data_IF_600408980361
#
_entry.id   IF_600408980361
#
_cell.length_a   1.000
_cell.length_b   1.000
_cell.length_c   1.000
_cell.angle_alpha   90.00
_cell.angle_beta   90.00
_cell.angle_gamma   90.00
#
_symmetry.space_group_name_H-M   'P 1'
#
loop_
_entity.id
_entity.type
_entity.pdbx_description
1 polymer ?
#
# COMPACT_ATOMS: atom_id res chain seq x y z
N UNK A 1 49.16 -48.25 -6.28
CA UNK A 1 48.99 -46.62 -5.58
C UNK A 1 48.62 -45.47 -6.61
N UNK A 2 47.28 -45.42 -6.71
CA UNK A 2 47.33 -44.21 -7.30
C UNK A 2 46.16 -43.50 -6.59
N UNK A 3 45.90 -42.38 -6.81
CA UNK A 3 45.40 -41.23 -5.40
C UNK A 3 44.05 -41.24 -5.40
N UNK A 4 43.79 -41.02 -4.09
CA UNK A 4 42.37 -40.94 -3.20
C UNK A 4 41.78 -39.48 -3.40
N UNK A 5 41.98 -39.04 -4.42
CA UNK A 5 41.28 -37.57 -5.06
C UNK A 5 40.25 -37.87 -6.29
N UNK A 6 39.13 -38.58 -6.04
CA UNK A 6 38.02 -38.21 -7.48
C UNK A 6 36.63 -38.61 -6.33
N UNK A 7 36.55 -37.50 -5.66
CA UNK A 7 34.76 -37.06 -5.11
C UNK A 7 34.62 -36.26 -4.71
N UNK A 8 35.13 -34.68 -5.35
CA UNK A 8 34.89 -33.25 -5.24
C UNK A 8 34.09 -33.14 -6.51
N UNK A 9 32.89 -33.45 -6.71
CA UNK A 9 32.39 -32.88 -8.37
C UNK A 9 31.01 -33.39 -8.68
N UNK A 10 30.39 -33.39 -7.49
CA UNK A 10 28.19 -33.55 -7.96
C UNK A 10 28.13 -32.35 -7.02
N UNK A 11 28.12 -30.37 -6.60
CA UNK A 11 27.05 -30.50 -6.14
C UNK A 11 26.28 -29.70 -7.29
N UNK A 12 25.22 -30.32 -7.82
CA UNK A 12 24.57 -29.53 -8.74
C UNK A 12 23.89 -29.10 -7.94
N UNK A 13 23.21 -27.75 -8.89
CA UNK A 13 22.94 -26.26 -8.41
C UNK A 13 21.90 -26.83 -8.02
N UNK A 14 21.33 -25.47 -6.87
CA UNK A 14 19.89 -25.38 -6.14
C UNK A 14 18.82 -24.80 -8.13
N UNK A 15 17.86 -25.99 -7.50
CA UNK A 15 16.29 -25.67 -8.44
C UNK A 15 15.48 -24.37 -8.33
N UNK A 16 16.05 -23.27 -8.09
CA UNK A 16 15.34 -22.09 -8.14
C UNK A 16 15.30 -21.14 -9.53
N UNK A 17 16.03 -21.09 -10.44
CA UNK A 17 17.24 -20.76 -11.10
C UNK A 17 16.00 -20.16 -12.69
N UNK A 18 15.29 -21.35 -12.75
CA UNK A 18 14.51 -20.87 -14.03
C UNK A 18 12.69 -20.37 -14.01
N UNK A 19 12.46 -19.64 -12.92
CA UNK A 19 11.35 -18.95 -13.09
C UNK A 19 11.12 -18.34 -14.43
N UNK A 20 10.75 -18.64 -15.28
CA UNK A 20 10.80 -17.96 -16.40
C UNK A 20 9.97 -16.74 -16.28
N UNK A 21 10.27 -15.87 -16.99
CA UNK A 21 9.70 -14.61 -17.46
C UNK A 21 8.58 -14.04 -17.39
N UNK A 22 7.57 -15.34 -18.06
CA UNK A 22 6.35 -15.11 -18.39
C UNK A 22 5.35 -15.47 -17.32
N UNK A 23 6.45 -16.83 -16.67
CA UNK A 23 5.25 -17.46 -15.38
C UNK A 23 5.32 -16.14 -13.65
N UNK A 24 6.28 -15.64 -13.92
CA UNK A 24 6.61 -13.75 -13.26
C UNK A 24 5.37 -13.28 -13.53
N UNK A 25 5.39 -12.65 -14.88
CA UNK A 25 4.55 -11.70 -15.26
C UNK A 25 3.03 -12.09 -15.11
N UNK A 26 2.60 -13.50 -15.29
CA UNK A 26 1.15 -13.82 -14.99
C UNK A 26 0.85 -14.53 -13.83
N UNK A 27 1.59 -14.66 -12.90
CA UNK A 27 1.45 -14.75 -11.64
C UNK A 27 1.47 -13.09 -10.73
N UNK A 28 2.55 -11.74 -11.45
CA UNK A 28 1.96 -10.68 -11.09
C UNK A 28 0.81 -10.34 -11.63
N UNK A 29 0.39 -10.43 -12.70
CA UNK A 29 -1.46 -10.16 -12.97
C UNK A 29 -2.53 -10.94 -12.36
N UNK A 30 -2.14 -12.08 -11.70
CA UNK A 30 -2.96 -12.73 -10.85
C UNK A 30 -2.93 -11.86 -9.71
N UNK A 31 -2.18 -11.70 -8.92
CA UNK A 31 -1.76 -10.59 -7.76
C UNK A 31 -2.42 -9.74 -7.83
N UNK A 32 -2.05 -8.35 -8.82
CA UNK A 32 -2.60 -7.49 -8.79
C UNK A 32 -3.52 -7.40 -8.96
N UNK A 33 -4.65 -7.88 -9.63
CA UNK A 33 -6.30 -8.34 -9.55
C UNK A 33 -6.90 -8.79 -8.40
N UNK A 34 -6.32 -9.98 -7.85
CA UNK A 34 -6.54 -10.08 -6.35
C UNK A 34 -6.47 -8.73 -5.05
N UNK A 35 -5.10 -8.33 -5.94
CA UNK A 35 -4.83 -6.86 -4.51
C UNK A 35 -5.59 -5.54 -5.08
N UNK A 36 -6.41 -5.81 -6.23
CA UNK A 36 -7.10 -4.75 -6.62
C UNK A 36 -8.65 -5.05 -6.54
N UNK A 37 -9.06 -5.96 -5.91
CA UNK A 37 -10.25 -6.23 -6.01
C UNK A 37 -10.27 -6.96 -3.69
N UNK A 38 -8.97 -6.76 -3.23
CA UNK A 38 -9.00 -6.47 -2.08
C UNK A 38 -8.78 -5.02 -1.65
N UNK A 39 -8.32 -4.59 -2.51
CA UNK A 39 -8.28 -2.83 -2.08
C UNK A 39 -9.57 -2.38 -2.42
N UNK A 40 -10.65 -2.71 -3.58
CA UNK A 40 -12.02 -2.41 -3.74
C UNK A 40 -12.68 -2.53 -2.58
N UNK A 41 -13.00 -4.24 -2.17
CA UNK A 41 -14.14 -4.53 -1.46
C UNK A 41 -13.84 -4.32 0.40
N UNK A 42 -12.44 -3.89 0.68
CA UNK A 42 -12.33 -3.73 2.14
C UNK A 42 -12.18 -2.43 2.71
N UNK A 43 -11.42 -1.11 1.27
CA UNK A 43 -11.62 0.10 1.88
C UNK A 43 -12.28 0.75 2.36
N UNK A 44 -13.66 0.65 1.61
CA UNK A 44 -14.96 1.19 2.79
C UNK A 44 -14.45 1.18 3.97
N UNK A 45 -14.78 -0.09 4.66
CA UNK A 45 -14.77 -0.48 6.01
C UNK A 45 -13.37 -0.45 6.87
N UNK A 46 -12.23 -0.43 6.25
CA UNK A 46 -11.31 0.51 6.65
C UNK A 46 -10.87 2.17 6.69
N UNK A 47 -11.88 2.87 5.63
CA UNK A 47 -11.91 4.10 5.94
C UNK A 47 -13.02 4.54 7.30
N UNK A 48 -14.32 3.68 7.65
CA UNK A 48 -14.55 3.60 8.42
C UNK A 48 -14.03 3.75 9.60
N UNK A 49 -13.75 2.74 10.37
CA UNK A 49 -12.42 2.39 11.01
C UNK A 49 -11.23 3.09 11.57
N UNK A 50 -10.86 3.63 10.58
CA UNK A 50 -10.00 5.20 10.28
C UNK A 50 -10.63 6.13 10.75
N UNK A 51 -11.72 6.78 10.22
CA UNK A 51 -12.66 7.85 10.81
C UNK A 51 -12.89 7.57 11.72
N UNK A 52 -13.36 6.32 12.61
CA UNK A 52 -13.71 6.50 14.18
C UNK A 52 -12.57 6.59 14.96
N UNK A 53 -11.41 5.87 14.30
CA UNK A 53 -10.38 6.22 15.03
C UNK A 53 -9.97 7.75 15.24
N UNK A 54 -9.95 8.58 14.24
CA UNK A 54 -9.56 10.20 14.11
C UNK A 54 -10.81 10.10 15.12
N UNK A 55 -11.76 10.40 15.18
CA UNK A 55 -12.78 10.46 15.99
C UNK A 55 -12.65 10.79 17.49
N UNK A 56 -12.20 9.18 18.02
CA UNK A 56 -11.66 8.90 19.01
C UNK A 56 -10.44 9.80 19.38
N UNK A 57 -9.38 10.09 19.02
CA UNK A 57 -8.63 10.59 19.41
C UNK A 57 -8.58 12.20 19.33
N UNK A 58 -9.30 12.59 18.85
CA UNK A 58 -9.69 14.00 18.79
C UNK A 58 -10.24 14.22 19.77
N UNK A 59 -10.88 13.75 20.58
CA UNK A 59 -11.43 13.77 21.78
C UNK A 59 -10.30 14.09 23.48
N UNK A 60 -9.24 13.49 22.52
CA UNK A 60 -7.49 13.71 23.78
C UNK A 60 -7.17 15.53 23.83
N UNK A 61 -7.91 16.14 22.72
CA UNK A 61 -7.66 17.07 22.81
C UNK A 61 -5.82 17.85 22.22
N UNK A 62 -5.95 16.38 21.41
CA UNK A 62 -4.94 17.02 20.18
C UNK A 62 -5.10 18.25 19.04
N UNK A 63 -3.81 18.55 18.74
CA UNK A 63 -3.82 19.20 17.42
C UNK A 63 -5.03 18.43 16.05
N UNK A 64 -5.39 19.36 15.23
CA UNK A 64 -5.68 18.52 13.79
C UNK A 64 -4.28 17.96 13.33
N UNK A 65 -3.29 19.01 13.66
CA UNK A 65 -2.03 18.11 12.61
C UNK A 65 -1.85 16.80 13.43
N UNK A 66 -1.57 16.53 14.43
CA UNK A 66 -1.25 15.80 15.21
C UNK A 66 -2.18 14.32 15.16
N UNK A 67 -3.74 14.74 14.77
CA UNK A 67 -4.41 13.69 14.46
C UNK A 67 -4.30 13.20 12.80
N UNK A 68 -4.38 14.07 12.04
CA UNK A 68 -3.00 13.25 10.86
C UNK A 68 -2.00 12.92 10.56
N UNK A 69 -0.97 13.63 11.12
CA UNK A 69 0.10 12.35 12.06
C UNK A 69 -0.07 11.27 12.12
N UNK A 70 -0.74 11.44 13.35
CA UNK A 70 -0.68 9.84 13.53
C UNK A 70 -1.57 8.53 12.82
N UNK A 71 -2.63 9.13 12.43
CA UNK A 71 -3.02 8.48 11.17
C UNK A 71 -2.80 7.80 9.93
N UNK A 72 -1.92 8.85 9.45
CA UNK A 72 -0.71 8.81 8.06
C UNK A 72 -0.17 7.58 8.75
N UNK A 73 0.25 7.49 9.88
CA UNK A 73 1.51 6.63 10.25
C UNK A 73 0.74 5.27 10.59
N UNK A 74 -0.69 5.01 10.47
CA UNK A 74 -1.50 3.79 10.41
C UNK A 74 -1.31 2.60 9.66
N UNK A 75 -0.29 2.18 9.08
CA UNK A 75 -0.39 1.00 8.22
C UNK A 75 -0.88 -0.21 8.03
N UNK A 76 -1.91 -0.33 9.02
CA UNK A 76 -2.92 -1.09 9.09
C UNK A 76 -4.09 -1.10 8.38
N UNK A 77 -4.50 0.53 7.91
CA UNK A 77 -5.34 0.97 6.95
C UNK A 77 -5.16 1.28 5.57
N UNK A 78 -6.02 0.53 4.94
CA UNK A 78 -5.54 0.93 3.54
C UNK A 78 -5.33 2.29 3.11
N UNK A 79 -6.56 3.26 3.67
CA UNK A 79 -6.51 4.86 3.10
C UNK A 79 -5.56 5.65 4.35
N UNK A 80 -4.60 5.09 4.72
CA UNK A 80 -3.32 5.98 5.61
C UNK A 80 -2.58 6.65 4.15
N UNK A 81 -2.64 5.63 2.76
CA UNK A 81 -1.48 6.47 2.38
C UNK A 81 -2.40 7.77 1.60
N UNK A 82 -3.56 7.48 1.18
CA UNK A 82 -3.99 8.94 1.50
C UNK A 82 -4.13 10.51 1.71
N UNK A 83 -3.83 9.56 3.59
CA UNK A 83 -4.19 10.47 4.56
C UNK A 83 -2.86 11.36 4.41
N UNK A 84 -1.74 10.52 4.50
CA UNK A 84 -0.12 11.19 4.12
C UNK A 84 -0.20 12.01 2.93
N UNK A 85 -0.92 11.91 1.66
CA UNK A 85 -1.10 12.98 1.17
C UNK A 85 -1.64 14.40 1.39
N UNK A 86 -2.55 13.73 2.13
CA UNK A 86 -3.50 15.11 2.94
C UNK A 86 -2.84 15.75 3.29
N UNK A 87 -1.70 15.60 4.36
CA UNK A 87 -0.96 15.92 5.55
C UNK A 87 0.09 16.96 4.66
N UNK A 88 0.91 16.16 3.85
CA UNK A 88 2.11 16.65 2.99
C UNK A 88 1.51 18.05 1.71
N UNK A 89 0.01 17.55 1.14
CA UNK A 89 -0.80 19.04 0.76
C UNK A 89 -0.80 19.92 1.68
N UNK A 90 -1.43 19.82 3.04
CA UNK A 90 -1.03 20.48 4.52
C UNK A 90 -0.06 21.66 4.71
N UNK A 91 1.07 20.52 4.97
CA UNK A 91 1.94 21.05 5.75
C UNK A 91 3.42 21.83 4.66
N UNK A 92 3.40 21.03 3.45
CA UNK A 92 4.79 21.80 2.43
C UNK A 92 4.47 22.33 1.88
N UNK A 93 2.58 22.64 1.35
CA UNK A 93 2.08 23.61 -0.14
C UNK A 93 1.14 24.34 1.18
N UNK A 94 0.61 24.09 2.56
CA UNK A 94 -0.34 25.27 3.15
C UNK A 94 -1.35 25.33 2.70
N UNK A 95 -2.04 24.20 2.25
CA UNK A 95 -3.63 24.05 1.79
C UNK A 95 -4.56 24.32 3.37
N UNK A 96 -5.31 24.18 3.07
CA UNK A 96 -6.08 23.79 4.51
C UNK A 96 -7.08 22.45 4.14
N UNK A 97 -6.98 21.49 5.34
CA UNK A 97 -7.60 20.69 4.83
C UNK A 97 -8.42 20.08 4.32
N UNK A 98 -9.55 21.13 4.38
CA UNK A 98 -10.81 20.95 3.60
C UNK A 98 -10.00 20.76 2.29
N UNK A 99 -9.29 21.64 1.88
CA UNK A 99 -9.07 21.40 0.29
C UNK A 99 -8.47 20.44 0.18
N UNK A 100 -7.49 19.96 1.11
CA UNK A 100 -6.75 18.74 0.68
C UNK A 100 -7.34 17.44 0.65
N UNK A 101 -8.04 17.67 1.64
CA UNK A 101 -9.22 16.26 1.65
C UNK A 101 -10.27 15.90 0.03
N UNK A 102 -10.36 17.81 -0.32
CA UNK A 102 -11.11 17.23 -1.92
C UNK A 102 -10.14 16.88 -2.88
N UNK A 103 -8.96 17.58 -3.28
CA UNK A 103 -8.28 17.38 -3.73
C UNK A 103 -8.03 15.86 -4.14
N UNK A 104 -7.37 15.56 -3.27
CA UNK A 104 -7.78 13.72 -3.24
C UNK A 104 -8.59 12.98 -3.03
N UNK A 105 -9.70 13.39 -3.00
CA UNK A 105 -10.90 12.84 -2.72
C UNK A 105 -11.28 12.84 -4.68
N UNK A 106 -10.77 14.35 -5.27
CA UNK A 106 -10.98 14.01 -6.54
C UNK A 106 -10.37 13.20 -7.44
N UNK A 107 -9.06 12.85 -6.79
CA UNK A 107 -7.96 12.06 -7.46
C UNK A 107 -8.39 10.70 -7.67
N UNK A 108 -8.93 10.45 -6.10
CA UNK A 108 -9.66 8.98 -6.46
C UNK A 108 -10.55 8.95 -6.82
N UNK A 109 -11.51 9.65 -6.99
CA UNK A 109 -12.82 9.32 -7.76
C UNK A 109 -12.67 9.28 -9.36
N UNK A 110 -11.83 10.14 -9.94
CA UNK A 110 -11.02 9.80 -11.20
C UNK A 110 -10.21 8.61 -11.51
N UNK A 111 -9.65 8.28 -10.44
CA UNK A 111 -9.28 6.61 -11.14
C UNK A 111 -10.28 5.44 -10.83
N UNK A 112 -11.56 5.81 -10.23
CA UNK A 112 -12.63 5.07 -10.32
C UNK A 112 -13.44 4.93 -11.45
N UNK A 113 -13.58 6.35 -11.64
CA UNK A 113 -13.74 6.53 -12.84
C UNK A 113 -13.76 6.28 -14.30
N UNK A 114 -12.28 6.34 -14.75
CA UNK A 114 -11.82 5.81 -15.60
C UNK A 114 -11.23 4.23 -15.59
N UNK A 115 -11.81 3.57 -15.04
CA UNK A 115 -11.95 2.00 -14.94
C UNK A 115 -13.18 1.48 -16.21
N UNK A 116 -14.49 2.76 -15.85
CA UNK A 116 -15.00 2.50 -16.93
C UNK A 116 -16.04 2.75 -17.81
N UNK A 117 -14.88 4.09 -18.64
CA UNK A 117 -14.42 4.61 -19.93
C UNK A 117 -13.56 3.92 -20.58
#
# INVERSE_FOLDING_TARGET
MGDATELEGKRSTPLYKNVTKEGRKRFKSIFDRVKEWYESFFVGGDLLYMLTYMASISTAKISRDEIFKRTSEKKEYIPSKHIDVIRKLTHEWHYDYSTACEMVARNVKDLETKEYA
#
